data_IF_924490536809
#
_entry.id   IF_924490536809
#
_cell.length_a   1.000
_cell.length_b   1.000
_cell.length_c   1.000
_cell.angle_alpha   90.00
_cell.angle_beta   90.00
_cell.angle_gamma   90.00
#
_symmetry.space_group_name_H-M   'P 1'
#
loop_
_entity.id
_entity.type
_entity.pdbx_description
1 polymer ?
#
# COMPACT_ATOMS: atom_id res chain seq x y z
N UNK A 1 -11.92 -6.21 21.16
CA UNK A 1 -10.76 -5.31 19.90
C UNK A 1 -10.41 -6.30 19.39
N UNK A 2 -9.37 -7.44 20.31
CA UNK A 2 -8.57 -8.37 19.58
C UNK A 2 -9.88 -9.42 18.37
N UNK A 3 -11.22 -9.76 18.32
CA UNK A 3 -11.62 -10.13 17.81
C UNK A 3 -11.72 -9.39 16.38
N UNK A 4 -11.74 -8.18 16.39
CA UNK A 4 -12.01 -7.30 15.69
C UNK A 4 -10.62 -7.24 14.26
N UNK A 5 -9.45 -7.28 15.14
CA UNK A 5 -8.40 -7.30 14.55
C UNK A 5 -8.32 -8.92 14.21
N UNK A 6 -8.40 -9.95 14.52
CA UNK A 6 -8.57 -11.43 14.15
C UNK A 6 -9.62 -11.58 12.77
N UNK A 7 -10.26 -10.59 12.86
CA UNK A 7 -11.49 -10.70 11.46
C UNK A 7 -10.95 -9.86 10.59
N UNK A 8 -10.10 -8.97 10.43
CA UNK A 8 -9.85 -8.22 10.05
C UNK A 8 -8.34 -8.18 9.07
N UNK A 9 -7.95 -9.39 10.05
CA UNK A 9 -6.64 -9.96 9.70
C UNK A 9 -6.95 -11.34 8.69
N UNK A 10 -7.89 -11.91 8.61
CA UNK A 10 -8.59 -13.27 8.22
C UNK A 10 -9.07 -12.51 7.01
N UNK A 11 -9.40 -11.28 6.92
CA UNK A 11 -9.94 -10.78 5.22
C UNK A 11 -9.12 -10.45 4.54
N UNK A 12 -7.93 -10.32 5.07
CA UNK A 12 -6.37 -10.13 4.11
C UNK A 12 -5.59 -11.43 3.46
N UNK A 13 -6.46 -12.08 4.14
CA UNK A 13 -5.65 -13.29 4.17
C UNK A 13 -6.53 -14.32 2.85
N UNK A 14 -5.75 -14.38 1.69
CA UNK A 14 -6.03 -14.93 0.30
C UNK A 14 -5.90 -16.21 0.37
N UNK A 15 -6.60 -17.04 0.57
CA UNK A 15 -6.33 -19.06 0.71
C UNK A 15 -6.59 -19.51 -1.03
N UNK A 16 -5.36 -20.04 -0.98
CA UNK A 16 -4.83 -20.79 -2.45
C UNK A 16 -6.20 -22.17 -2.57
N UNK A 17 -6.49 -22.31 -3.97
CA UNK A 17 -7.06 -23.49 -4.34
C UNK A 17 -6.36 -24.85 -3.78
N UNK A 18 -7.51 -25.56 -2.83
CA UNK A 18 -6.60 -27.05 -2.70
C UNK A 18 -6.27 -27.64 -3.66
N UNK A 19 -6.68 -27.58 -4.95
CA UNK A 19 -6.28 -28.11 -5.92
C UNK A 19 -4.87 -27.72 -6.45
N UNK A 20 -4.80 -26.54 -6.27
CA UNK A 20 -3.24 -25.72 -6.94
C UNK A 20 -2.09 -26.38 -6.17
N UNK A 21 -2.69 -26.80 -4.79
CA UNK A 21 -1.96 -27.04 -3.05
C UNK A 21 -1.27 -28.65 -3.50
N UNK A 22 -2.66 -29.31 -4.28
CA UNK A 22 -1.92 -30.78 -4.36
C UNK A 22 -0.95 -30.72 -5.68
N UNK A 23 -1.59 -30.32 -6.53
CA UNK A 23 -0.82 -30.17 -7.59
C UNK A 23 1.04 -29.79 -7.63
N UNK A 24 1.18 -28.74 -6.49
CA UNK A 24 2.42 -28.03 -5.84
C UNK A 24 3.58 -29.43 -5.02
N UNK A 25 2.67 -30.23 -4.46
CA UNK A 25 2.76 -31.72 -3.25
C UNK A 25 3.00 -32.83 -4.08
N UNK A 26 2.08 -32.73 -4.90
CA UNK A 26 2.82 -33.91 -6.27
C UNK A 26 4.34 -33.81 -7.04
N UNK A 27 3.87 -32.49 -7.62
CA UNK A 27 5.44 -32.24 -8.27
C UNK A 27 6.64 -31.98 -7.75
N UNK A 28 6.77 -31.36 -6.98
CA UNK A 28 7.95 -31.53 -5.76
C UNK A 28 8.02 -33.24 -5.37
N UNK A 29 7.47 -33.99 -5.26
CA UNK A 29 7.70 -35.09 -4.60
C UNK A 29 8.21 -36.02 -5.62
N UNK A 30 7.86 -35.49 -6.60
CA UNK A 30 8.14 -36.36 -7.92
C UNK A 30 9.45 -35.91 -8.14
N UNK A 31 9.76 -35.05 -8.13
CA UNK A 31 11.42 -34.34 -9.05
C UNK A 31 12.34 -34.71 -7.32
N UNK A 32 12.36 -34.78 -6.17
CA UNK A 32 13.08 -35.39 -5.41
C UNK A 32 12.91 -35.57 -3.99
N UNK A 33 14.15 -36.35 -3.48
CA UNK A 33 13.29 -36.73 -2.37
C UNK A 33 13.54 -35.30 -1.51
N UNK A 34 12.36 -35.20 -0.70
CA UNK A 34 12.27 -34.03 -0.01
C UNK A 34 11.41 -33.81 1.07
N UNK A 35 12.14 -33.45 1.98
CA UNK A 35 11.78 -33.19 3.64
C UNK A 35 10.28 -32.98 3.73
N UNK A 36 9.03 -33.04 4.37
CA UNK A 36 7.74 -33.49 4.17
C UNK A 36 7.53 -31.99 5.52
N UNK A 37 7.74 -30.94 5.25
CA UNK A 37 8.08 -29.93 6.04
C UNK A 37 7.80 -28.35 5.35
N UNK A 38 7.09 -26.83 5.94
CA UNK A 38 7.21 -25.78 5.42
C UNK A 38 9.11 -25.73 5.06
N UNK A 39 9.37 -24.59 4.13
CA UNK A 39 10.35 -23.83 3.79
C UNK A 39 11.15 -23.96 2.45
N UNK A 40 11.91 -23.02 2.15
CA UNK A 40 12.41 -22.83 0.55
C UNK A 40 13.16 -24.04 0.44
N UNK A 41 12.53 -25.22 -0.61
CA UNK A 41 13.31 -25.85 -0.66
C UNK A 41 12.46 -27.78 0.04
N UNK A 42 11.91 -27.16 0.39
CA UNK A 42 11.17 -28.17 1.29
C UNK A 42 9.09 -28.91 0.86
N UNK A 43 8.77 -29.05 1.29
CA UNK A 43 7.81 -29.25 0.69
C UNK A 43 6.59 -28.47 0.32
N UNK A 44 6.25 -27.76 0.90
CA UNK A 44 5.55 -26.28 1.06
C UNK A 44 6.23 -25.14 1.41
N UNK A 45 5.84 -23.96 0.59
CA UNK A 45 5.84 -23.02 1.45
C UNK A 45 5.15 -22.19 2.18
N UNK A 46 4.69 -21.25 3.43
CA UNK A 46 3.58 -20.51 3.80
C UNK A 46 3.10 -19.69 2.39
N UNK A 47 3.49 -19.50 1.21
CA UNK A 47 3.66 -18.55 0.42
C UNK A 47 2.87 -19.05 -0.89
N UNK A 48 3.10 -20.74 -0.94
CA UNK A 48 2.01 -21.19 -1.59
C UNK A 48 1.04 -21.83 -1.20
N UNK A 49 0.43 -21.85 -0.04
CA UNK A 49 -0.75 -22.16 0.61
C UNK A 49 -1.67 -20.76 0.68
N UNK A 50 -0.93 -19.53 0.87
CA UNK A 50 -2.01 -18.36 1.26
C UNK A 50 -0.98 -17.57 0.49
N UNK A 51 -2.01 -15.73 -0.51
CA UNK A 51 -1.61 -14.70 -0.24
C UNK A 51 -1.68 -13.75 1.14
N UNK A 52 -1.26 -12.61 0.45
CA UNK A 52 -1.86 -11.72 1.56
C UNK A 52 -1.61 -10.23 0.48
N UNK A 53 -3.11 -10.02 0.38
CA UNK A 53 -3.57 -8.78 -0.36
C UNK A 53 -2.72 -7.24 0.11
N UNK A 54 -3.00 -7.34 1.41
CA UNK A 54 -2.50 -6.10 2.28
C UNK A 54 -1.11 -6.13 1.87
N UNK A 55 -0.49 -4.85 1.13
CA UNK A 55 1.03 -4.98 0.77
C UNK A 55 2.09 -4.50 1.51
N UNK A 56 1.12 -3.48 2.88
CA UNK A 56 2.46 -2.97 3.75
C UNK A 56 2.37 -3.98 4.84
N UNK A 57 1.82 -4.69 5.30
CA UNK A 57 0.98 -6.49 5.77
C UNK A 57 1.95 -7.63 5.74
N UNK A 58 1.92 -7.77 4.57
CA UNK A 58 2.60 -8.64 3.52
C UNK A 58 3.92 -8.73 3.64
N UNK A 59 4.90 -7.57 3.76
CA UNK A 59 6.39 -7.26 3.87
C UNK A 59 6.20 -7.25 5.44
N UNK A 60 5.44 -7.16 6.14
CA UNK A 60 6.05 -7.16 7.99
C UNK A 60 5.62 -8.79 8.23
N UNK A 61 5.43 -9.97 7.17
CA UNK A 61 4.91 -10.68 7.74
C UNK A 61 6.50 -11.78 7.87
N UNK A 62 6.52 -12.27 9.55
CA UNK A 62 7.63 -13.12 9.00
C UNK A 62 7.55 -14.44 9.23
N UNK A 63 7.94 -14.40 7.47
CA UNK A 63 7.51 -16.07 7.41
C UNK A 63 8.37 -17.03 7.44
N UNK A 64 9.40 -16.78 8.15
CA UNK A 64 10.96 -17.48 9.17
C UNK A 64 10.10 -17.91 10.22
N UNK A 65 9.58 -17.02 10.93
CA UNK A 65 9.24 -17.48 12.33
C UNK A 65 7.55 -18.56 12.24
N UNK A 66 6.78 -17.98 10.99
CA UNK A 66 5.32 -18.96 10.76
C UNK A 66 5.95 -19.83 10.44
N UNK A 67 6.85 -19.99 9.32
CA UNK A 67 7.57 -21.28 9.57
C UNK A 67 8.24 -22.29 10.13
N UNK A 68 8.12 -21.98 11.32
CA UNK A 68 8.85 -22.82 12.29
C UNK A 68 7.76 -23.04 13.27
N UNK A 69 7.23 -22.21 13.53
CA UNK A 69 5.60 -22.21 14.18
C UNK A 69 4.61 -23.33 13.49
N UNK A 70 4.69 -23.47 12.69
CA UNK A 70 4.10 -24.16 11.81
C UNK A 70 4.74 -25.93 11.64
N UNK A 71 6.17 -25.99 11.24
CA UNK A 71 6.96 -27.11 11.89
C UNK A 71 6.94 -28.11 13.26
N UNK A 72 6.64 -26.51 14.22
CA UNK A 72 6.81 -27.28 15.16
C UNK A 72 4.90 -27.99 15.64
N UNK A 73 4.25 -27.69 15.35
CA UNK A 73 3.32 -28.03 15.46
C UNK A 73 2.48 -29.31 14.56
N UNK A 74 2.24 -30.47 15.32
CA UNK A 74 2.25 -31.71 15.23
C UNK A 74 1.24 -32.01 14.31
N UNK A 75 -0.21 -31.71 14.16
CA UNK A 75 -1.02 -32.14 14.00
C UNK A 75 -0.97 -31.75 12.12
N UNK A 76 -0.21 -30.26 11.87
CA UNK A 76 -0.17 -29.71 10.41
C UNK A 76 1.42 -31.12 9.97
N UNK A 77 1.95 -31.02 10.35
CA UNK A 77 2.93 -32.71 10.34
C UNK A 77 2.17 -34.05 9.77
N UNK A 78 1.13 -34.25 10.48
CA UNK A 78 0.44 -35.23 10.42
C UNK A 78 -0.30 -35.13 9.06
N UNK A 79 -0.82 -34.07 8.65
CA UNK A 79 -1.70 -33.35 7.73
C UNK A 79 -0.67 -33.67 6.61
N UNK A 80 -0.04 -33.52 6.86
CA UNK A 80 0.76 -33.17 5.23
C UNK A 80 1.67 -34.47 5.31
N UNK A 81 2.44 -35.82 6.19
CA UNK A 81 2.30 -37.24 5.96
C UNK A 81 0.73 -37.41 5.17
N UNK A 82 -0.23 -37.33 5.61
CA UNK A 82 -1.44 -38.05 4.78
C UNK A 82 -1.46 -37.82 3.26
N UNK A 83 -1.15 -36.23 3.53
CA UNK A 83 -2.06 -35.56 1.76
C UNK A 83 -0.31 -36.55 1.43
N UNK A 84 0.38 -36.53 1.41
CA UNK A 84 1.92 -36.85 0.84
C UNK A 84 1.65 -39.06 0.56
N UNK A 85 0.44 -39.99 1.58
CA UNK A 85 0.23 -40.95 1.33
C UNK A 85 -0.40 -41.45 0.39
N UNK A 86 -1.71 -40.21 0.61
CA UNK A 86 -2.65 -40.86 -0.10
C UNK A 86 -2.60 -39.78 -1.44
N UNK A 87 -1.52 -39.05 -1.74
CA UNK A 87 -1.23 -38.30 -3.13
C UNK A 87 -1.79 -39.09 -4.63
N UNK A 88 -1.59 -40.43 -4.50
CA UNK A 88 -1.83 -41.23 -5.58
C UNK A 88 -3.11 -42.06 -5.64
N UNK A 89 -3.45 -41.98 -5.01
CA UNK A 89 -5.20 -42.51 -4.77
C UNK A 89 -5.81 -41.78 -5.46
N UNK A 90 -6.56 -43.64 -6.28
CA UNK A 90 -7.48 -42.81 -7.69
C UNK A 90 -9.04 -43.32 -6.84
N UNK A 91 -9.46 -43.93 -5.85
CA UNK A 91 -10.71 -43.98 -5.71
C UNK A 91 -10.97 -42.88 -4.72
N UNK A 92 -12.56 -42.58 -5.17
CA UNK A 92 -13.59 -41.33 -4.62
C UNK A 92 -12.93 -41.11 -3.61
N UNK A 93 -13.18 -41.80 -2.08
CA UNK A 93 -13.02 -41.98 -0.69
C UNK A 93 -11.69 -40.98 -0.41
N UNK A 94 -10.48 -41.35 -0.68
CA UNK A 94 -9.48 -40.75 -0.92
C UNK A 94 -9.35 -39.62 -1.34
N UNK A 95 -9.76 -39.33 -2.39
CA UNK A 95 -9.77 -38.33 -3.40
C UNK A 95 -10.39 -37.36 -2.06
N UNK A 96 -11.35 -37.62 -1.77
CA UNK A 96 -12.20 -36.75 -0.94
C UNK A 96 -11.50 -35.99 0.27
N UNK A 97 -10.85 -37.56 1.10
CA UNK A 97 -10.20 -37.08 2.06
C UNK A 97 -9.12 -36.00 1.63
N UNK A 98 -8.42 -36.15 0.49
CA UNK A 98 -7.21 -35.67 0.42
C UNK A 98 -7.81 -33.87 0.12
N UNK A 99 -8.93 -33.77 -0.38
CA UNK A 99 -9.52 -32.14 -0.51
C UNK A 99 -9.86 -31.71 0.82
N UNK A 100 -10.59 -32.29 1.80
CA UNK A 100 -10.81 -32.15 3.20
C UNK A 100 -8.92 -32.07 4.16
N UNK A 101 -8.70 -32.79 4.26
CA UNK A 101 -6.86 -32.82 4.46
C UNK A 101 -6.47 -31.21 3.95
N UNK A 102 -6.44 -31.09 3.47
CA UNK A 102 -5.79 -29.74 1.94
C UNK A 102 -6.76 -28.75 2.46
N UNK A 103 -7.99 -28.78 2.80
CA UNK A 103 -8.68 -27.15 3.29
C UNK A 103 -8.44 -27.06 5.17
N UNK A 104 -8.13 -28.77 5.62
CA UNK A 104 -7.91 -28.26 6.82
C UNK A 104 -6.36 -27.99 7.33
N UNK A 105 -5.05 -28.33 6.16
CA UNK A 105 -4.12 -27.11 6.59
C UNK A 105 -4.13 -26.17 6.08
N UNK A 106 -4.95 -25.31 4.83
CA UNK A 106 -5.08 -24.21 4.42
C UNK A 106 -5.56 -23.36 5.77
N UNK A 107 -6.35 -23.90 6.38
CA UNK A 107 -7.33 -23.56 7.89
C UNK A 107 -5.99 -23.24 8.92
N UNK A 108 -5.61 -24.19 8.74
CA UNK A 108 -4.28 -24.29 10.25
C UNK A 108 -3.11 -23.24 9.82
N UNK A 109 -3.15 -23.20 8.14
CA UNK A 109 -1.67 -21.93 7.90
C UNK A 109 -2.43 -20.79 8.24
N UNK A 110 -3.64 -20.80 8.08
CA UNK A 110 -4.21 -19.24 8.07
C UNK A 110 -4.07 -18.80 9.44
N UNK A 111 -4.93 -19.71 10.45
CA UNK A 111 -4.83 -19.57 11.71
C UNK A 111 -3.71 -19.26 12.37
N UNK A 112 -2.61 -19.81 11.94
CA UNK A 112 -1.37 -20.03 12.92
C UNK A 112 -1.15 -18.50 11.84
N UNK A 113 -1.16 -17.78 11.12
CA UNK A 113 -0.47 -16.61 9.99
C UNK A 113 -1.28 -15.68 10.72
N UNK A 114 -2.99 -15.60 11.16
CA UNK A 114 -3.34 -14.51 11.64
C UNK A 114 -2.42 -14.78 13.28
N UNK A 115 -2.58 -15.64 14.29
CA UNK A 115 -2.52 -15.93 16.02
C UNK A 115 -0.88 -15.64 16.03
N UNK A 116 0.35 -15.59 15.15
CA UNK A 116 1.66 -15.56 15.34
C UNK A 116 1.85 -14.18 14.92
N UNK A 117 1.03 -13.60 14.11
CA UNK A 117 1.19 -12.20 13.93
C UNK A 117 0.60 -11.45 15.04
N UNK A 118 -0.82 -11.08 15.32
CA UNK A 118 -1.44 -10.28 16.33
C UNK A 118 -0.73 -10.74 17.67
N UNK A 119 0.00 -11.93 17.58
CA UNK A 119 0.22 -12.50 19.39
C UNK A 119 1.46 -11.70 19.42
N UNK A 120 2.48 -11.87 18.63
CA UNK A 120 3.52 -11.91 18.56
C UNK A 120 3.80 -10.29 18.19
N UNK A 121 2.97 -9.38 17.62
CA UNK A 121 3.61 -8.55 17.22
C UNK A 121 2.40 -7.29 17.62
N UNK A 122 1.44 -7.59 18.11
CA UNK A 122 0.32 -6.80 18.92
C UNK A 122 0.28 -6.66 20.10
N UNK A 123 -0.70 -8.14 20.49
CA UNK A 123 -0.55 -8.68 22.16
C UNK A 123 0.86 -8.46 22.75
N UNK A 124 1.94 -8.92 22.34
CA UNK A 124 2.85 -9.46 23.68
C UNK A 124 4.25 -8.62 23.33
N UNK A 125 3.75 -7.61 21.97
CA UNK A 125 4.59 -6.46 22.48
C UNK A 125 5.45 -5.70 23.35
N UNK A 126 6.52 -5.74 23.89
CA UNK A 126 6.51 -5.14 25.25
C UNK A 126 6.54 -3.46 24.84
N UNK A 127 5.87 -2.61 25.32
CA UNK A 127 5.74 -1.05 25.30
C UNK A 127 6.97 -0.60 23.73
N UNK A 128 6.57 -1.38 22.96
CA UNK A 128 7.16 -1.06 21.60
C UNK A 128 6.30 -1.18 20.54
N UNK A 129 6.42 -0.30 19.57
CA UNK A 129 5.69 -0.17 18.52
C UNK A 129 6.29 -1.34 17.24
N UNK A 130 7.14 -2.10 17.70
CA UNK A 130 7.33 -3.06 16.56
C UNK A 130 6.62 -2.98 15.24
N UNK A 131 7.57 -2.91 14.04
CA UNK A 131 6.95 -3.01 12.71
C UNK A 131 5.64 -3.07 11.95
N UNK A 132 5.04 -4.01 12.55
CA UNK A 132 3.28 -4.15 12.52
C UNK A 132 2.51 -3.36 12.36
N UNK A 133 2.66 -2.53 13.92
CA UNK A 133 1.80 -1.43 14.20
C UNK A 133 1.91 -0.27 13.45
N UNK A 134 3.22 0.37 13.73
CA UNK A 134 3.86 1.42 13.03
C UNK A 134 5.11 1.05 12.43
N UNK A 135 4.70 1.20 10.96
CA UNK A 135 5.98 0.72 10.47
C UNK A 135 7.32 1.66 10.45
N UNK A 136 8.47 1.45 10.06
CA UNK A 136 9.68 2.04 10.98
C UNK A 136 9.64 2.77 12.49
N UNK A 137 9.05 2.00 13.25
CA UNK A 137 8.86 2.12 14.48
C UNK A 137 10.37 1.34 14.94
N UNK A 138 11.00 1.74 16.58
CA UNK A 138 12.45 1.64 16.46
C UNK A 138 11.99 0.70 18.12
N UNK A 139 12.70 -0.14 18.30
CA UNK A 139 12.05 -0.65 19.43
C UNK A 139 12.89 0.21 20.39
N UNK A 140 12.36 0.48 21.57
CA UNK A 140 12.81 1.15 22.77
C UNK A 140 14.38 1.10 23.04
N UNK A 141 15.30 -0.47 23.03
CA UNK A 141 16.40 -0.58 23.18
C UNK A 141 17.25 -0.34 21.83
N UNK A 142 16.72 0.15 20.86
CA UNK A 142 17.62 0.09 19.59
C UNK A 142 17.68 1.36 18.56
N UNK A 143 16.56 2.54 19.29
CA UNK A 143 17.80 3.77 19.61
C UNK A 143 16.40 4.68 20.31
N UNK A 144 16.69 5.11 21.22
CA UNK A 144 15.59 6.51 22.15
C UNK A 144 14.32 6.48 21.19
N UNK A 145 13.40 6.50 20.42
CA UNK A 145 12.35 6.19 20.08
C UNK A 145 12.07 7.98 19.65
N UNK A 146 13.22 8.19 18.43
CA UNK A 146 13.40 9.49 17.54
C UNK A 146 12.31 10.44 17.49
N UNK A 147 10.59 9.85 17.70
CA UNK A 147 9.20 10.25 17.27
C UNK A 147 8.79 10.97 19.34
N UNK A 148 9.33 10.70 19.75
CA UNK A 148 8.91 11.22 21.16
C UNK A 148 9.52 10.15 22.17
N UNK A 149 10.69 11.29 22.85
CA UNK A 149 11.83 10.73 24.04
C UNK A 149 10.24 10.86 25.67
N UNK A 150 9.80 9.68 25.21
CA UNK A 150 8.85 9.38 26.83
C UNK A 150 7.33 9.12 26.75
N UNK A 151 7.10 8.48 25.07
CA UNK A 151 5.79 7.94 24.79
C UNK A 151 5.79 6.79 25.12
N UNK A 152 4.83 5.93 25.84
CA UNK A 152 4.75 4.44 26.17
C UNK A 152 3.16 4.05 25.50
N UNK A 153 3.31 3.68 24.77
CA UNK A 153 1.70 2.82 24.30
C UNK A 153 1.26 1.75 24.96
N UNK A 154 0.09 1.54 25.31
CA UNK A 154 -0.29 0.53 25.93
C UNK A 154 -0.92 -0.29 24.91
N UNK A 155 -1.36 -1.91 25.46
CA UNK A 155 -1.94 -2.51 24.50
C UNK A 155 -3.07 -2.05 23.82
N UNK A 156 -4.12 -1.22 24.43
CA UNK A 156 -5.17 -0.51 23.15
C UNK A 156 -4.53 0.58 22.54
N UNK A 157 -3.88 1.29 22.53
CA UNK A 157 -2.42 1.90 21.31
C UNK A 157 -2.52 1.10 20.38
N UNK A 158 -1.49 0.43 20.88
CA UNK A 158 -0.67 -0.80 19.63
C UNK A 158 -2.29 -1.58 18.98
N UNK A 159 -3.15 -2.25 19.84
CA UNK A 159 -4.55 -2.61 18.94
C UNK A 159 -5.18 -1.58 18.12
N UNK A 160 -5.06 -0.79 18.54
CA UNK A 160 -5.49 0.50 17.53
C UNK A 160 -5.04 0.66 17.18
N UNK A 161 -3.74 0.99 16.65
CA UNK A 161 -2.88 1.25 15.54
C UNK A 161 -2.92 0.31 14.24
N UNK A 162 -2.66 -1.07 14.82
CA UNK A 162 -2.72 -2.46 14.34
C UNK A 162 -4.27 -2.09 13.33
N UNK A 163 -5.18 -2.04 13.94
CA UNK A 163 -6.73 -2.25 13.28
C UNK A 163 -6.18 -0.77 12.48
N UNK A 164 -6.29 0.52 12.59
CA UNK A 164 -6.36 1.28 11.51
C UNK A 164 -5.01 1.03 10.47
N UNK A 165 -4.35 0.32 10.24
CA UNK A 165 -3.22 -0.20 9.27
C UNK A 165 -4.11 -1.52 8.57
N UNK A 166 -4.93 -2.64 9.14
CA UNK A 166 -5.70 -3.67 8.02
C UNK A 166 -6.25 -3.61 8.09
N UNK A 167 -7.15 -2.11 8.51
CA UNK A 167 -8.41 -1.39 7.69
C UNK A 167 -7.79 -0.43 6.63
N UNK A 168 -6.49 0.36 6.20
CA UNK A 168 -5.74 1.14 5.64
C UNK A 168 -6.70 0.92 3.50
N UNK A 169 -6.55 1.54 3.56
CA UNK A 169 -6.79 1.18 1.79
C UNK A 169 -5.36 0.88 1.00
N UNK A 170 -5.24 -0.35 0.49
CA UNK A 170 -4.09 -0.48 -0.34
C UNK A 170 -4.13 0.17 -1.51
N UNK A 171 -3.08 1.19 -1.54
CA UNK A 171 -2.61 1.75 -2.99
C UNK A 171 -1.63 1.45 -4.12
N UNK A 172 -1.35 0.09 -4.59
CA UNK A 172 -0.24 0.08 -5.38
C UNK A 172 0.26 -0.75 -4.53
N UNK A 173 1.59 -0.91 -4.71
CA UNK A 173 2.22 -2.58 -4.39
C UNK A 173 2.81 -1.92 -2.85
N UNK A 174 2.95 -0.83 -1.98
CA UNK A 174 3.96 -0.33 -1.57
C UNK A 174 2.98 0.59 -0.54
N UNK A 175 1.72 1.04 -0.96
CA UNK A 175 1.58 2.54 -0.32
C UNK A 175 0.36 1.23 0.48
N UNK A 176 -0.80 2.07 1.65
CA UNK A 176 -1.91 1.92 1.94
C UNK A 176 -1.91 3.30 2.54
N UNK A 177 -3.79 3.58 2.64
CA UNK A 177 -4.06 4.93 3.49
C UNK A 177 -5.14 4.62 4.13
N UNK A 178 -5.01 4.87 5.41
CA UNK A 178 -5.96 5.28 6.27
C UNK A 178 -6.77 6.93 6.37
N UNK A 179 -8.05 7.08 6.54
CA UNK A 179 -8.48 8.06 6.89
C UNK A 179 -9.26 7.67 7.95
N UNK A 180 -9.29 9.34 8.77
CA UNK A 180 -10.23 9.10 9.73
C UNK A 180 -11.57 9.53 9.70
N UNK A 181 -12.17 9.28 10.37
CA UNK A 181 -13.72 9.37 10.22
C UNK A 181 -14.49 8.81 9.32
N UNK A 182 -15.80 9.02 9.16
CA UNK A 182 -16.73 8.06 8.40
C UNK A 182 -16.37 8.47 6.70
N UNK A 183 -15.49 9.63 6.31
CA UNK A 183 -14.68 9.17 4.68
C UNK A 183 -14.31 8.19 4.40
N UNK A 184 -13.49 6.85 5.49
CA UNK A 184 -12.85 6.07 5.27
C UNK A 184 -13.83 4.86 4.90
N UNK A 185 -15.06 4.62 5.68
CA UNK A 185 -16.11 3.80 5.34
C UNK A 185 -16.55 4.14 4.60
N UNK A 186 -17.11 5.19 3.86
CA UNK A 186 -17.67 5.74 2.76
C UNK A 186 -16.99 5.04 1.18
N UNK A 187 -15.74 5.53 1.27
CA UNK A 187 -14.46 5.09 0.40
C UNK A 187 -14.61 4.00 0.24
N UNK A 188 -14.09 2.97 1.25
CA UNK A 188 -14.36 1.28 1.31
C UNK A 188 -15.99 0.64 0.58
N UNK A 189 -16.83 1.30 0.44
CA UNK A 189 -18.07 1.33 0.33
C UNK A 189 -17.88 1.15 -1.43
N UNK A 190 -17.46 2.25 -1.67
CA UNK A 190 -17.37 2.97 -3.23
C UNK A 190 -16.63 2.15 -3.85
N UNK A 191 -15.15 1.96 -3.54
CA UNK A 191 -14.37 0.96 -3.67
C UNK A 191 -15.23 -0.42 -4.36
N UNK A 192 -15.33 -1.06 -3.19
CA UNK A 192 -16.72 -2.40 -3.42
C UNK A 192 -17.97 -2.60 -4.40
N UNK A 193 -18.21 -1.14 -4.21
CA UNK A 193 -19.46 -0.64 -5.44
C UNK A 193 -19.14 -0.74 -6.61
N UNK A 194 -18.55 0.23 -7.00
CA UNK A 194 -17.65 0.87 -8.27
C UNK A 194 -17.45 0.21 -9.14
N UNK A 195 -16.28 -0.59 -8.10
CA UNK A 195 -14.97 -1.37 -8.65
C UNK A 195 -15.36 -2.94 -8.46
N UNK A 196 -15.71 -3.11 -7.73
CA UNK A 196 -15.61 -4.36 -6.91
C UNK A 196 -14.06 -5.03 -6.73
N UNK A 197 -13.77 -4.38 -5.91
CA UNK A 197 -12.35 -4.13 -5.23
C UNK A 197 -11.84 -3.62 -3.63
N UNK A 198 -10.92 -4.20 -3.11
CA UNK A 198 -10.84 -3.97 -1.87
C UNK A 198 -9.29 -3.43 -2.21
N UNK A 199 -8.45 -3.21 -3.28
CA UNK A 199 -6.94 -2.45 -3.33
C UNK A 199 -7.63 -1.21 -4.43
N UNK A 200 -6.75 -0.21 -4.85
CA UNK A 200 -6.58 0.37 -6.01
C UNK A 200 -5.26 0.10 -6.61
N UNK A 201 -5.20 0.40 -8.06
CA UNK A 201 -3.93 -0.16 -8.94
C UNK A 201 -3.97 1.35 -9.83
N UNK A 202 -2.56 1.09 -10.41
CA UNK A 202 -1.78 2.35 -11.23
C UNK A 202 -3.27 2.84 -11.96
N UNK A 203 -3.93 1.65 -12.77
CA UNK A 203 -4.64 2.04 -13.54
C UNK A 203 -5.98 2.72 -13.20
N UNK A 204 -6.13 2.11 -11.96
CA UNK A 204 -7.47 2.72 -11.15
C UNK A 204 -7.97 4.25 -10.68
N UNK A 205 -6.48 4.74 -10.53
CA UNK A 205 -5.97 6.27 -10.14
C UNK A 205 -5.47 6.80 -11.44
N UNK A 206 -5.23 5.82 -12.12
CA UNK A 206 -4.06 6.73 -13.52
C UNK A 206 -2.91 7.78 -13.06
N UNK A 207 -2.43 6.77 -12.36
CA UNK A 207 -1.11 6.81 -11.91
C UNK A 207 0.18 5.91 -12.23
N UNK A 208 1.63 6.41 -12.35
CA UNK A 208 2.90 5.86 -13.21
C UNK A 208 3.29 4.86 -11.63
N UNK A 209 4.18 3.67 -11.97
CA UNK A 209 5.05 3.17 -10.76
C UNK A 209 6.07 4.15 -10.26
N UNK A 210 6.20 5.08 -10.54
CA UNK A 210 7.09 6.47 -9.84
C UNK A 210 6.26 7.01 -8.95
N UNK A 211 4.85 7.09 -9.60
CA UNK A 211 4.12 7.98 -8.40
C UNK A 211 3.53 7.04 -7.68
N UNK A 212 2.93 5.76 -7.55
CA UNK A 212 3.16 4.89 -6.55
C UNK A 212 4.18 4.15 -5.50
N UNK A 213 5.07 4.81 -5.95
CA UNK A 213 6.52 4.97 -4.99
C UNK A 213 6.49 6.28 -3.97
N UNK A 214 5.62 7.42 -4.41
CA UNK A 214 5.90 8.65 -3.63
C UNK A 214 4.57 8.64 -2.62
N UNK A 215 4.32 8.85 -1.48
CA UNK A 215 3.16 8.68 -0.19
C UNK A 215 1.98 9.78 -0.55
N UNK A 216 3.03 10.98 -0.88
CA UNK A 216 1.62 12.31 -0.98
C UNK A 216 1.39 12.68 -2.51
N UNK A 217 2.49 11.93 -3.69
CA UNK A 217 2.04 11.97 -4.57
C UNK A 217 0.89 10.73 -4.84
N UNK A 218 0.78 10.24 -4.38
CA UNK A 218 -0.12 8.51 -4.43
C UNK A 218 -1.49 9.50 -3.31
N UNK A 219 -1.39 10.04 -2.97
CA UNK A 219 -2.83 10.59 -1.80
C UNK A 219 -2.97 12.20 -3.17
N UNK A 220 -2.34 12.50 -3.28
CA UNK A 220 -2.93 14.30 -4.12
C UNK A 220 -3.47 12.99 -5.65
N UNK A 221 -2.92 11.79 -6.24
CA UNK A 221 -3.53 10.87 -7.39
C UNK A 221 -4.79 10.92 -6.92
N UNK A 222 -4.94 9.71 -6.00
CA UNK A 222 -6.22 9.42 -5.15
C UNK A 222 -7.57 10.14 -4.59
N UNK A 223 -7.19 11.94 -4.16
CA UNK A 223 -7.71 12.67 -3.95
C UNK A 223 -8.36 13.59 -5.59
N UNK A 224 -7.31 13.31 -6.24
CA UNK A 224 -7.60 14.35 -7.88
C UNK A 224 -8.55 12.84 -8.16
N UNK A 225 -8.42 11.45 -8.22
CA UNK A 225 -9.17 10.57 -8.81
C UNK A 225 -10.65 10.73 -8.05
N UNK A 226 -10.63 10.56 -6.94
CA UNK A 226 -11.91 10.15 -6.16
C UNK A 226 -12.66 11.81 -6.62
N UNK A 227 -12.36 12.88 -6.87
CA UNK A 227 -12.89 14.23 -7.19
C UNK A 227 -13.96 14.21 -8.16
N UNK A 228 -13.36 13.42 -9.55
CA UNK A 228 -13.53 13.15 -10.72
C UNK A 228 -14.58 12.03 -10.41
N UNK A 229 -14.32 10.87 -10.19
CA UNK A 229 -15.76 9.88 -10.01
C UNK A 229 -16.72 10.16 -8.90
N UNK A 230 -16.63 11.18 -8.32
CA UNK A 230 -17.93 11.58 -6.98
C UNK A 230 -18.51 12.12 -7.09
N UNK A 231 -17.90 13.62 -8.23
CA UNK A 231 -19.04 14.80 -8.56
C UNK A 231 -20.15 14.65 -9.57
N UNK A 232 -20.29 13.47 -10.17
CA UNK A 232 -21.43 13.11 -10.73
C UNK A 232 -22.73 12.64 -10.57
N UNK A 233 -22.51 12.13 -8.65
CA UNK A 233 -23.75 12.09 -7.95
C UNK A 233 -24.47 13.19 -7.32
N UNK A 234 -25.79 12.61 -6.69
CA UNK A 234 -26.46 13.50 -5.89
C UNK A 234 -26.16 13.58 -4.53
N UNK A 235 -25.14 12.92 -4.35
CA UNK A 235 -24.61 12.78 -2.72
C UNK A 235 -23.37 14.03 -2.71
N UNK A 236 -23.13 14.28 -3.84
CA UNK A 236 -21.74 15.67 -3.70
C UNK A 236 -21.81 16.13 -2.56
N UNK A 237 -22.22 17.03 -1.97
CA UNK A 237 -21.91 17.84 -0.92
C UNK A 237 -22.07 16.91 0.35
N UNK A 238 -22.15 16.57 0.91
CA UNK A 238 -22.34 15.35 1.80
C UNK A 238 -20.81 14.62 1.70
N UNK A 239 -20.32 14.37 0.72
CA UNK A 239 -19.08 13.48 0.61
C UNK A 239 -17.81 14.70 0.59
N UNK A 240 -18.17 15.37 0.14
CA UNK A 240 -17.16 16.44 0.09
C UNK A 240 -16.87 17.51 1.46
N UNK A 241 -17.80 17.15 2.29
CA UNK A 241 -17.76 17.66 3.42
C UNK A 241 -16.95 16.36 4.40
N UNK A 242 -17.09 15.19 4.27
CA UNK A 242 -16.89 13.98 4.66
C UNK A 242 -15.23 14.24 4.31
N UNK A 243 -14.62 14.87 3.04
CA UNK A 243 -13.02 14.55 2.63
C UNK A 243 -12.68 15.83 3.22
N UNK A 244 -13.45 17.08 3.52
CA UNK A 244 -13.19 18.19 3.84
C UNK A 244 -12.68 17.51 5.19
N UNK A 245 -13.49 17.29 6.12
CA UNK A 245 -13.03 16.93 7.18
C UNK A 245 -12.22 15.60 7.74
N UNK A 246 -11.68 14.96 6.74
CA UNK A 246 -11.56 13.60 6.87
C UNK A 246 -9.31 14.55 6.93
N UNK A 247 -8.81 13.84 8.20
CA UNK A 247 -7.44 13.47 8.32
C UNK A 247 -6.87 12.19 8.62
N UNK A 248 -5.76 11.74 8.18
CA UNK A 248 -5.16 10.48 8.03
C UNK A 248 -3.75 9.76 7.89
N UNK A 249 -3.46 8.97 7.57
CA UNK A 249 -2.34 8.21 7.44
C UNK A 249 -2.07 7.23 6.56
N UNK A 250 -0.76 7.47 5.99
CA UNK A 250 -0.36 7.01 4.71
C UNK A 250 0.79 6.10 5.50
N UNK A 251 1.02 4.60 5.02
CA UNK A 251 1.62 3.39 5.30
C UNK A 251 2.28 3.36 4.45
N UNK A 252 3.72 3.55 4.24
CA UNK A 252 4.42 3.48 2.80
C UNK A 252 5.80 2.64 2.98
N UNK A 253 5.78 1.66 2.41
CA UNK A 253 7.16 1.03 3.17
C UNK A 253 7.14 0.22 4.46
N UNK A 254 8.48 0.94 4.91
CA UNK A 254 9.07 0.67 6.67
C UNK A 254 8.36 2.54 6.81
N UNK A 255 7.44 3.22 6.27
CA UNK A 255 7.46 4.81 6.84
C UNK A 255 6.01 4.51 7.27
N UNK A 256 6.15 5.72 8.39
CA UNK A 256 4.23 6.38 8.65
C UNK A 256 4.32 7.71 7.98
N UNK A 257 3.68 8.36 7.28
CA UNK A 257 3.54 9.70 7.55
C UNK A 257 2.08 10.37 7.70
N UNK A 258 1.48 11.25 8.37
CA UNK A 258 0.35 12.10 8.87
C UNK A 258 0.04 13.21 8.02
N UNK A 259 -1.18 13.11 7.77
CA UNK A 259 -1.54 14.09 6.67
C UNK A 259 -3.05 14.85 7.70
N UNK A 260 -2.71 16.35 7.95
CA UNK A 260 -3.74 16.79 8.61
C UNK A 260 -5.08 16.83 7.93
N UNK A 261 -6.20 17.79 8.62
CA UNK A 261 -7.56 17.68 7.64
C UNK A 261 -7.44 18.23 6.30
N UNK A 262 -8.63 17.69 5.64
CA UNK A 262 -7.94 17.56 4.02
C UNK A 262 -8.48 19.46 3.72
N UNK A 263 -9.04 19.70 4.40
CA UNK A 263 -10.29 21.23 4.21
C UNK A 263 -9.64 22.37 3.62
N UNK A 264 -8.73 22.87 3.55
CA UNK A 264 -8.15 23.78 3.01
C UNK A 264 -7.80 23.26 1.04
N UNK A 265 -7.09 21.71 1.62
CA UNK A 265 -7.15 21.28 0.33
C UNK A 265 -7.84 20.97 -0.59
N UNK A 266 -8.99 20.46 -0.11
CA UNK A 266 -10.16 20.86 -1.33
C UNK A 266 -10.87 21.43 -1.78
N UNK A 267 -10.81 22.63 -0.46
CA UNK A 267 -11.39 23.79 -0.88
C UNK A 267 -11.06 24.49 -2.12
N UNK A 268 -9.37 24.69 -1.94
CA UNK A 268 -8.47 25.32 -3.06
C UNK A 268 -8.50 24.31 -4.21
N UNK A 269 -7.75 23.41 -3.92
CA UNK A 269 -7.59 22.71 -5.10
C UNK A 269 -8.12 21.48 -5.89
N UNK A 270 -9.26 20.99 -5.15
CA UNK A 270 -9.93 20.03 -5.55
C UNK A 270 -11.83 20.66 -6.20
N UNK A 271 -12.24 21.78 -5.20
CA UNK A 271 -13.47 22.26 -5.76
C UNK A 271 -13.66 22.82 -6.52
N UNK A 272 -12.38 24.06 -7.14
CA UNK A 272 -12.53 24.73 -7.89
C UNK A 272 -11.83 23.97 -9.11
N UNK A 273 -12.54 24.02 -10.29
CA UNK A 273 -12.17 23.28 -10.93
C UNK A 273 -11.16 23.87 -12.17
N UNK A 274 -10.92 24.67 -12.18
CA UNK A 274 -9.45 25.38 -12.62
C UNK A 274 -8.28 24.90 -12.02
N UNK A 275 -8.21 24.78 -10.63
CA UNK A 275 -6.94 24.64 -9.97
C UNK A 275 -7.22 22.75 -9.75
N UNK A 276 -7.85 22.31 -9.99
CA UNK A 276 -8.22 20.50 -10.06
C UNK A 276 -7.39 20.53 -11.40
N UNK A 277 -7.93 21.02 -12.68
CA UNK A 277 -7.06 20.85 -13.63
C UNK A 277 -5.63 20.82 -13.95
N UNK A 278 -5.74 22.19 -13.29
CA UNK A 278 -4.05 22.46 -13.05
C UNK A 278 -3.35 21.49 -12.35
N UNK A 279 -3.80 20.97 -11.84
CA UNK A 279 -2.94 20.13 -10.06
C UNK A 279 -3.05 18.29 -11.05
N UNK A 280 -4.19 18.35 -11.75
CA UNK A 280 -4.20 17.07 -12.75
C UNK A 280 -3.13 17.40 -13.70
N UNK A 281 -3.03 18.42 -14.33
CA UNK A 281 -2.39 18.67 -15.64
C UNK A 281 -0.79 18.52 -15.39
N UNK A 282 -0.29 18.92 -14.10
CA UNK A 282 0.84 18.81 -13.75
C UNK A 282 1.16 17.14 -13.67
N UNK A 283 0.97 16.19 -12.75
CA UNK A 283 0.77 14.87 -12.68
C UNK A 283 0.73 14.14 -13.81
N UNK A 284 -0.22 14.80 -14.95
CA UNK A 284 -0.15 14.06 -15.92
C UNK A 284 1.48 14.57 -16.86
N UNK A 285 1.49 15.89 -16.36
CA UNK A 285 2.64 16.41 -17.70
C UNK A 285 4.07 15.65 -17.14
N UNK A 286 4.16 15.18 -16.02
CA UNK A 286 5.29 15.19 -15.30
C UNK A 286 5.34 13.10 -15.57
N UNK A 287 4.15 12.36 -15.17
CA UNK A 287 4.47 11.39 -15.54
C UNK A 287 4.55 10.63 -17.23
N UNK A 288 3.97 11.42 -17.95
CA UNK A 288 4.22 11.83 -19.35
C UNK A 288 5.64 11.84 -19.99
N UNK A 289 5.97 12.81 -19.06
CA UNK A 289 7.53 13.29 -19.30
C UNK A 289 8.70 12.19 -19.14
N UNK A 290 8.63 11.81 -17.68
CA UNK A 290 8.88 10.79 -17.17
C UNK A 290 8.83 9.60 -17.56
N UNK A 291 7.97 8.64 -17.89
CA UNK A 291 7.36 7.74 -18.80
C UNK A 291 8.47 7.38 -20.33
N UNK A 292 8.44 9.02 -20.98
CA UNK A 292 9.00 8.86 -22.32
C UNK A 292 10.66 9.14 -22.15
N UNK A 293 10.94 10.00 -21.01
CA UNK A 293 12.31 9.60 -20.87
C UNK A 293 12.74 8.11 -20.37
N UNK A 294 12.40 7.56 -20.30
CA UNK A 294 12.71 5.95 -19.37
C UNK A 294 12.72 5.26 -19.99
N UNK A 295 11.49 4.94 -21.43
CA UNK A 295 11.58 4.66 -22.26
C UNK A 295 12.44 4.61 -23.66
N UNK A 296 13.35 5.78 -23.64
CA UNK A 296 14.01 6.59 -24.43
C UNK A 296 15.77 6.22 -23.86
N UNK A 297 15.69 6.57 -22.67
CA UNK A 297 17.52 6.51 -21.97
C UNK A 297 17.67 5.63 -20.48
N UNK A 298 16.77 4.90 -20.35
CA UNK A 298 16.73 3.85 -19.09
C UNK A 298 17.49 3.84 -17.79
N UNK A 299 18.37 3.07 -18.18
CA UNK A 299 19.59 3.64 -17.64
C UNK A 299 20.26 5.01 -17.13
N UNK A 300 19.80 5.60 -17.95
CA UNK A 300 20.75 6.92 -17.74
C UNK A 300 20.05 8.19 -17.21
N UNK A 301 18.37 7.69 -16.89
CA UNK A 301 17.57 8.84 -16.53
C UNK A 301 17.00 8.83 -15.36
N UNK A 302 17.14 6.44 -15.12
CA UNK A 302 16.41 6.24 -13.95
C UNK A 302 16.79 7.11 -12.59
N UNK A 303 17.69 6.97 -11.83
CA UNK A 303 17.83 7.89 -11.06
C UNK A 303 17.54 9.52 -10.76
N UNK A 304 17.74 9.87 -12.17
CA UNK A 304 17.14 11.12 -12.43
C UNK A 304 15.46 11.33 -12.00
N UNK A 305 14.63 10.57 -12.69
CA UNK A 305 13.49 10.21 -13.09
C UNK A 305 13.14 10.09 -11.22
N UNK A 306 13.70 9.21 -10.56
CA UNK A 306 13.40 8.78 -8.94
C UNK A 306 13.49 10.22 -8.03
N UNK A 307 14.89 11.19 -8.57
CA UNK A 307 14.90 12.67 -7.78
C UNK A 307 13.81 13.67 -8.14
N UNK A 308 13.56 13.48 -9.41
CA UNK A 308 12.07 14.22 -9.44
C UNK A 308 10.75 13.92 -9.01
N UNK A 309 10.84 12.58 -8.90
CA UNK A 309 9.82 12.02 -8.06
C UNK A 309 9.95 12.71 -6.54
N UNK A 310 10.48 12.74 -5.87
CA UNK A 310 10.97 13.15 -4.33
C UNK A 310 10.98 14.42 -4.19
N UNK A 311 11.08 15.36 -5.44
CA UNK A 311 10.83 16.72 -5.44
C UNK A 311 9.17 16.84 -5.68
N UNK A 312 8.60 15.59 -6.37
CA UNK A 312 7.24 16.00 -6.53
C UNK A 312 6.09 15.82 -5.18
N UNK A 313 7.39 14.31 -4.44
CA UNK A 313 6.41 14.46 -3.39
C UNK A 313 6.54 15.21 -2.36
N UNK A 314 7.50 15.96 -2.16
CA UNK A 314 7.70 17.58 -1.16
C UNK A 314 6.55 18.25 -1.68
N UNK A 315 6.46 18.57 -3.17
CA UNK A 315 5.75 19.46 -3.46
C UNK A 315 3.93 19.45 -3.04
N UNK A 316 3.60 18.28 -3.38
CA UNK A 316 2.73 17.59 -2.74
C UNK A 316 2.24 17.66 -1.41
N UNK A 317 3.22 17.31 -0.50
CA UNK A 317 3.01 17.09 0.76
C UNK A 317 3.31 18.47 1.23
N UNK A 318 3.11 19.59 0.53
CA UNK A 318 2.86 21.10 1.11
C UNK A 318 1.76 21.44 0.51
N UNK A 319 1.08 20.87 -0.57
CA UNK A 319 0.19 20.76 -0.90
C UNK A 319 -1.15 20.74 -0.09
N UNK A 320 -0.92 19.40 0.47
CA UNK A 320 -1.86 18.67 1.12
C UNK A 320 -1.64 19.59 2.53
N UNK A 321 -0.66 19.59 3.04
CA UNK A 321 -0.84 20.36 4.71
C UNK A 321 -1.01 21.86 4.77
N UNK A 322 -0.18 22.75 4.21
CA UNK A 322 -0.49 23.72 4.06
C UNK A 322 -1.34 24.75 2.95
N UNK A 323 -1.93 23.59 1.63
CA UNK A 323 -2.10 24.48 0.48
C UNK A 323 -1.76 25.41 -0.50
N UNK A 324 -0.47 25.82 -0.11
CA UNK A 324 0.25 27.00 -0.82
C UNK A 324 1.45 26.44 -1.48
N UNK A 325 1.64 26.46 -2.83
CA UNK A 325 2.56 26.24 -3.88
C UNK A 325 4.22 26.49 -3.26
N UNK A 326 4.74 25.67 -2.87
CA UNK A 326 6.50 25.82 -2.75
C UNK A 326 7.16 26.24 -4.22
N UNK A 327 6.55 27.41 -4.13
CA UNK A 327 7.85 27.88 -5.31
C UNK A 327 9.12 26.81 -5.71
N UNK A 328 9.99 27.15 -4.80
CA UNK A 328 11.22 26.48 -4.71
C UNK A 328 11.39 24.80 -5.28
N UNK A 329 10.73 24.09 -4.97
CA UNK A 329 10.08 22.59 -5.12
C UNK A 329 9.71 22.57 -6.99
N UNK A 330 8.67 23.18 -6.87
CA UNK A 330 8.72 23.59 -8.54
C UNK A 330 10.00 24.43 -9.41
N UNK A 331 10.73 24.90 -9.08
CA UNK A 331 12.13 25.65 -9.72
C UNK A 331 12.54 24.08 -9.79
N UNK A 332 12.95 23.32 -8.64
CA UNK A 332 13.57 22.14 -8.61
C UNK A 332 12.96 20.98 -9.11
N UNK A 333 11.92 20.47 -9.18
CA UNK A 333 11.12 19.86 -10.55
C UNK A 333 11.81 20.61 -11.95
N UNK A 334 11.80 21.40 -12.35
CA UNK A 334 12.20 22.20 -13.42
C UNK A 334 13.79 21.92 -13.85
N UNK A 335 14.39 22.03 -12.59
CA UNK A 335 15.94 21.85 -12.98
C UNK A 335 16.11 20.29 -13.38
N UNK A 336 15.38 19.32 -12.33
CA UNK A 336 15.18 18.11 -12.37
C UNK A 336 14.85 17.69 -14.19
N UNK A 337 13.55 18.59 -14.59
CA UNK A 337 13.40 17.99 -16.21
C UNK A 337 14.39 18.61 -17.18
N UNK A 338 15.27 19.28 -16.76
CA UNK A 338 16.33 20.04 -17.82
C UNK A 338 17.75 18.68 -17.44
N UNK A 339 17.62 19.03 -16.57
CA UNK A 339 18.85 17.77 -16.19
C UNK A 339 18.65 16.77 -16.90
N UNK A 340 17.37 15.91 -16.85
CA UNK A 340 17.18 14.32 -17.40
C UNK A 340 16.82 14.93 -19.37
N UNK A 341 16.50 15.84 -19.87
CA UNK A 341 16.57 16.25 -21.28
C UNK A 341 17.95 16.69 -22.21
N UNK A 342 18.82 16.93 -21.03
CA UNK A 342 20.68 17.32 -21.26
C UNK A 342 21.04 16.32 -21.29
N UNK A 343 20.78 15.15 -20.30
CA UNK A 343 21.61 14.05 -20.25
C UNK A 343 21.39 12.79 -21.67
N UNK A 344 19.53 12.64 -22.01
CA UNK A 344 19.12 12.28 -23.07
C UNK A 344 19.90 12.52 -24.30
N UNK A 345 19.26 14.14 -24.60
CA UNK A 345 20.55 15.19 -25.46
C UNK A 345 21.79 14.18 -26.19
N UNK A 346 23.02 14.63 -24.82
CA UNK A 346 24.16 13.80 -24.90
C UNK A 346 24.35 12.93 -25.07
N UNK A 347 23.41 12.02 -25.11
CA UNK A 347 23.22 10.97 -26.26
C UNK A 347 22.53 10.49 -27.23
N UNK A 348 22.43 11.62 -28.22
CA UNK A 348 21.62 11.95 -29.31
C UNK A 348 20.31 11.86 -29.36
N UNK A 349 19.47 11.79 -28.13
CA UNK A 349 17.93 11.73 -28.42
C UNK A 349 17.30 12.78 -27.86
N UNK A 350 16.70 12.94 -28.36
CA UNK A 350 16.08 14.15 -28.03
C UNK A 350 13.99 13.83 -27.42
N UNK A 351 14.06 14.47 -26.10
CA UNK A 351 12.85 14.51 -25.57
C UNK A 351 11.93 15.89 -24.86
N UNK A 352 11.06 15.95 -24.81
CA UNK A 352 10.09 17.59 -24.85
C UNK A 352 9.28 17.35 -23.49
N UNK A 353 9.55 18.66 -22.83
CA UNK A 353 8.89 18.51 -21.68
C UNK A 353 7.40 19.30 -22.09
N UNK A 354 5.86 18.98 -21.45
CA UNK A 354 5.31 20.12 -21.81
C UNK A 354 4.98 20.40 -19.75
N UNK A 355 5.50 22.14 -20.15
CA UNK A 355 5.79 22.85 -18.77
C UNK A 355 4.97 23.99 -19.02
N UNK A 356 3.88 23.49 -19.50
CA UNK A 356 2.29 24.92 -19.38
C UNK A 356 2.19 24.90 -18.39
N UNK A 357 1.81 23.86 -17.07
CA UNK A 357 1.25 23.74 -15.78
C UNK A 357 2.11 24.65 -14.60
N UNK A 358 2.98 24.97 -15.18
CA UNK A 358 3.71 25.62 -13.79
C UNK A 358 3.19 27.47 -14.54
N UNK A 359 2.96 27.79 -15.35
CA UNK A 359 2.55 28.99 -15.71
C UNK A 359 1.30 29.10 -14.98
N UNK A 360 0.10 27.96 -14.69
CA UNK A 360 -0.92 27.64 -14.43
C UNK A 360 -1.30 27.53 -12.59
N UNK A 361 -0.26 26.76 -12.54
CA UNK A 361 0.20 27.00 -10.95
C UNK A 361 0.39 28.73 -10.29
N UNK A 362 1.70 29.38 -11.25
CA UNK A 362 1.27 30.82 -10.88
C UNK A 362 -0.23 31.72 -10.66
N UNK A 363 -0.76 30.94 -11.72
CA UNK A 363 -1.98 31.85 -12.11
C UNK A 363 -2.97 31.40 -10.76
N UNK A 364 -2.79 29.98 -10.18
CA UNK A 364 -3.86 29.82 -9.21
C UNK A 364 -3.61 29.95 -7.99
N UNK A 365 -2.30 30.40 -7.92
CA UNK A 365 -1.56 30.68 -6.20
C UNK A 365 -1.80 32.00 -6.39
N UNK A 366 -1.75 33.09 -7.09
CA UNK A 366 -1.96 34.28 -7.00
C UNK A 366 -3.56 35.04 -6.65
N UNK A 367 -4.77 33.60 -7.27
CA UNK A 367 -6.04 33.89 -7.06
C UNK A 367 -6.42 33.74 -5.84
N UNK A 368 -6.03 32.51 -5.46
CA UNK A 368 -6.22 32.20 -3.79
C UNK A 368 -5.22 33.18 -3.22
N UNK A 369 -4.53 33.68 -3.17
CA UNK A 369 -3.73 34.88 -2.23
C UNK A 369 -4.92 36.19 -1.75
N UNK A 370 -5.64 36.47 -3.50
CA UNK A 370 -6.56 37.41 -3.46
C UNK A 370 -7.81 37.18 -2.81
N UNK A 371 -8.53 35.66 -2.59
CA UNK A 371 -9.79 35.72 -2.52
C UNK A 371 -10.05 35.65 -0.29
N UNK A 372 -8.70 35.25 0.10
CA UNK A 372 -8.27 34.65 1.30
C UNK A 372 -7.84 36.53 2.40
N UNK A 373 -7.66 37.54 1.89
CA UNK A 373 -7.28 39.05 2.24
C UNK A 373 -8.31 39.66 2.16
N UNK A 374 -9.61 39.41 1.63
CA UNK A 374 -10.82 39.97 1.58
C UNK A 374 -12.12 40.44 2.97
#
# INVERSE_FOLDING_TARGET
MEEKLREEMKKIIETKNPEEILDIIKKRISESEIEIEFGTGKLLTVKEVIGVTHPVINRLLDYGNITKDLNSNTRVKEILKQIVQLKDSTDKTSLENLVHLTNELVDKVKDTVVDFTLKKRVLEAEDDLRPAVIPASVGRDEIPNIYLRGESYNRDDRMMLAYKLLRSIPVGRNISIFFEGDFHNYLKMLLRRKLNKTELTSKDIKSSEWELSQPYVTLTRLLVWLRNELWDEMLRDNIVELMRSSSGVIYFDSYVHSFPQLNRFVEIWLEKEGNKVILGGMLDSIMNFSNKSYGIGKKAVEGKIELLYSKLNFLTMRLIEGSNVEWESVRRIFDSIIDIIETLRKQGQEVKANLYFISQLARADFRGSAEYTA
#
